data_IF_254669301232
#
_entry.id   IF_254669301232
#
_cell.length_a   1.000
_cell.length_b   1.000
_cell.length_c   1.000
_cell.angle_alpha   90.00
_cell.angle_beta   90.00
_cell.angle_gamma   90.00
#
_symmetry.space_group_name_H-M   'P 1'
#
loop_
_entity.id
_entity.type
_entity.pdbx_description
1 polymer ?
#
# COMPACT_ATOMS: atom_id res chain seq x y z
N UNK A 1 9.52 -2.91 7.68
CA UNK A 1 9.79 -4.14 6.91
C UNK A 1 10.01 -3.22 5.45
N UNK A 2 10.99 -3.34 4.19
CA UNK A 2 11.66 -2.56 3.42
C UNK A 2 13.30 -2.11 3.30
N UNK A 3 12.99 -2.11 2.46
CA UNK A 3 12.68 -0.78 1.54
C UNK A 3 12.32 -1.62 0.38
N UNK A 4 10.62 -1.84 0.30
CA UNK A 4 10.42 -2.36 -1.48
C UNK A 4 10.40 -1.64 -2.73
N UNK A 5 11.40 -2.55 -3.67
CA UNK A 5 11.02 -1.12 -5.26
C UNK A 5 9.95 -1.75 -5.14
N UNK A 6 9.32 -0.39 -5.58
CA UNK A 6 7.50 -0.13 -6.39
C UNK A 6 6.67 0.13 -4.93
N UNK A 7 6.13 0.87 -5.75
CA UNK A 7 4.83 1.69 -4.34
C UNK A 7 4.31 0.04 -3.55
N UNK A 8 3.54 0.47 -2.90
CA UNK A 8 2.12 -0.16 -2.38
C UNK A 8 1.33 0.16 -2.32
N UNK A 9 0.65 0.87 -2.86
CA UNK A 9 -0.65 1.70 -2.82
C UNK A 9 -2.08 1.33 -3.41
N UNK A 10 -3.18 1.46 -2.26
CA UNK A 10 -4.23 1.27 -2.93
C UNK A 10 -4.74 -0.52 -2.64
N UNK A 11 -5.33 -0.77 -3.44
CA UNK A 11 -5.97 -1.64 -3.40
C UNK A 11 -4.98 -3.20 -3.98
N UNK A 12 -3.86 -2.68 -4.14
CA UNK A 12 -2.96 -3.84 -4.92
C UNK A 12 -1.58 -4.16 -3.27
N UNK A 13 -2.35 -3.53 -2.40
CA UNK A 13 -1.39 -4.11 -1.29
C UNK A 13 -1.89 -5.17 -0.38
N UNK A 14 -2.61 -5.98 -0.97
CA UNK A 14 -3.11 -7.16 -0.48
C UNK A 14 -2.08 -7.96 -1.13
N UNK A 15 -1.48 -7.64 -2.41
CA UNK A 15 -0.22 -8.48 -2.89
C UNK A 15 0.87 -8.14 -2.49
N UNK A 16 1.28 -6.99 -1.53
CA UNK A 16 2.66 -6.78 -0.93
C UNK A 16 2.82 -7.62 0.17
N UNK A 17 4.16 -8.28 -0.02
CA UNK A 17 4.93 -8.86 0.72
C UNK A 17 5.18 -8.04 2.30
N UNK A 18 5.83 -6.81 1.35
CA UNK A 18 6.10 -5.59 2.27
C UNK A 18 5.17 -5.09 3.22
N UNK A 19 3.72 -4.95 2.90
CA UNK A 19 2.85 -4.46 3.32
C UNK A 19 2.59 -6.10 4.82
N UNK A 20 2.40 -7.09 4.07
CA UNK A 20 1.49 -7.98 4.47
C UNK A 20 2.68 -9.07 6.17
N UNK A 21 4.20 -8.36 5.79
CA UNK A 21 5.10 -8.63 6.51
C UNK A 21 5.02 -7.12 7.81
N UNK A 22 4.37 -5.90 7.65
CA UNK A 22 3.99 -5.19 8.53
C UNK A 22 2.93 -5.68 9.80
N UNK A 23 2.05 -5.86 8.67
CA UNK A 23 0.44 -6.23 9.08
C UNK A 23 0.93 -7.58 10.29
N UNK A 24 1.56 -8.84 9.66
CA UNK A 24 2.24 -10.03 10.39
C UNK A 24 2.44 -9.47 11.89
N UNK A 25 3.33 -8.33 12.02
CA UNK A 25 3.93 -8.44 13.18
C UNK A 25 2.94 -7.40 14.08
N UNK A 26 1.98 -6.94 13.74
CA UNK A 26 0.93 -6.27 14.49
C UNK A 26 -0.04 -7.41 15.34
N UNK A 27 0.31 -8.80 14.97
CA UNK A 27 -0.18 -10.03 15.33
C UNK A 27 0.35 -10.64 17.00
N UNK A 28 1.50 -9.89 16.89
CA UNK A 28 2.68 -10.00 17.75
C UNK A 28 2.56 -8.87 18.53
N UNK A 29 1.63 -7.87 18.45
CA UNK A 29 1.66 -6.21 19.25
C UNK A 29 2.83 -5.44 18.72
N UNK A 30 3.59 -5.50 17.68
CA UNK A 30 4.87 -5.25 17.55
C UNK A 30 4.89 -3.98 16.16
N UNK A 31 4.89 -2.69 17.30
CA UNK A 31 4.89 -1.12 16.34
C UNK A 31 5.72 -1.34 14.83
N UNK A 32 4.81 -1.71 13.73
CA UNK A 32 5.19 -1.71 12.57
C UNK A 32 5.39 -0.58 11.20
N UNK A 33 6.09 -0.70 10.22
CA UNK A 33 6.35 0.34 9.01
C UNK A 33 6.73 -0.56 7.83
N UNK A 34 5.96 -0.41 7.21
CA UNK A 34 5.88 -1.05 5.49
C UNK A 34 6.47 0.37 4.94
N UNK A 35 7.50 0.23 4.65
CA UNK A 35 8.50 1.20 4.02
C UNK A 35 8.84 1.07 2.14
N UNK A 36 8.44 1.13 1.00
CA UNK A 36 8.16 1.68 -0.69
C UNK A 36 8.59 2.69 -1.20
N UNK A 37 9.38 2.48 -2.23
CA UNK A 37 9.83 3.29 -2.78
C UNK A 37 9.30 3.49 -4.54
N UNK A 38 8.16 4.45 -5.19
CA UNK A 38 7.77 4.49 -5.80
C UNK A 38 8.46 4.19 -7.22
N UNK A 39 8.59 4.20 -8.36
CA UNK A 39 9.44 4.39 -9.85
C UNK A 39 8.38 4.77 -10.58
N UNK A 40 8.89 5.58 -12.13
CA UNK A 40 8.09 5.41 -13.33
C UNK A 40 8.66 4.67 -14.29
N UNK A 41 9.89 4.27 -13.64
CA UNK A 41 11.29 3.62 -14.76
C UNK A 41 12.07 2.48 -14.07
N UNK A 42 11.65 0.83 -14.24
CA UNK A 42 11.87 0.15 -13.74
C UNK A 42 13.55 0.13 -13.54
N UNK A 43 13.99 0.45 -14.75
CA UNK A 43 15.92 0.41 -14.42
C UNK A 43 16.68 1.97 -13.90
N UNK A 44 15.63 3.08 -13.77
CA UNK A 44 15.97 3.92 -13.16
C UNK A 44 14.94 4.37 -11.75
N UNK A 45 14.68 3.24 -10.55
CA UNK A 45 14.72 3.55 -9.69
C UNK A 45 14.83 4.77 -8.65
N UNK A 46 14.67 5.80 -8.01
CA UNK A 46 14.93 7.18 -7.68
C UNK A 46 15.17 6.80 -5.79
N UNK A 47 16.17 5.76 -5.61
CA UNK A 47 16.48 5.47 -4.52
C UNK A 47 16.76 6.45 -3.49
N UNK A 48 17.50 7.39 -3.83
CA UNK A 48 17.38 9.06 -3.12
C UNK A 48 16.42 9.74 -2.74
N UNK A 49 15.37 9.61 -2.94
CA UNK A 49 14.00 9.90 -2.07
C UNK A 49 13.86 8.76 -1.38
N UNK A 50 13.92 7.67 -0.93
CA UNK A 50 14.34 6.82 0.54
C UNK A 50 15.62 7.14 1.19
N UNK A 51 16.78 7.09 0.43
CA UNK A 51 17.57 7.14 1.31
C UNK A 51 17.89 8.51 2.18
N UNK A 52 17.43 9.90 1.58
CA UNK A 52 17.58 11.04 2.50
C UNK A 52 16.09 11.38 3.07
N UNK A 53 15.63 10.95 2.99
CA UNK A 53 14.10 10.58 4.25
C UNK A 53 13.91 9.76 4.75
N UNK A 54 14.08 8.32 4.57
CA UNK A 54 13.66 7.37 4.75
C UNK A 54 13.76 7.29 6.76
N UNK A 55 15.50 7.73 7.37
CA UNK A 55 15.57 7.98 8.37
C UNK A 55 14.49 9.16 9.26
N UNK A 56 14.82 9.51 8.86
CA UNK A 56 13.59 11.42 9.28
C UNK A 56 12.19 11.09 9.11
N UNK A 57 12.06 10.35 8.23
CA UNK A 57 10.47 9.87 8.25
C UNK A 57 9.98 8.65 9.40
N UNK A 58 10.69 8.08 9.30
CA UNK A 58 10.80 7.01 10.38
C UNK A 58 10.96 7.52 11.94
N UNK A 59 12.13 8.18 12.04
CA UNK A 59 11.89 8.87 13.36
C UNK A 59 10.70 9.66 14.28
N UNK A 60 9.94 10.40 12.72
CA UNK A 60 8.90 11.50 12.77
C UNK A 60 7.32 10.50 13.22
N UNK A 61 7.42 9.35 12.18
CA UNK A 61 6.62 8.22 12.95
C UNK A 61 7.15 8.00 13.47
N UNK A 62 7.50 7.44 14.19
CA UNK A 62 7.85 6.93 15.56
C UNK A 62 7.48 7.31 17.10
N UNK A 63 7.81 9.00 16.64
CA UNK A 63 7.38 10.06 17.66
C UNK A 63 5.99 10.21 18.07
N UNK A 64 5.06 9.45 17.47
CA UNK A 64 3.74 10.05 16.79
C UNK A 64 3.03 8.56 17.89
N UNK A 65 2.10 8.88 18.95
CA UNK A 65 1.67 7.43 19.26
C UNK A 65 0.20 7.35 18.19
N UNK A 66 0.09 5.89 17.93
CA UNK A 66 -0.87 5.42 17.04
C UNK A 66 -1.23 3.86 17.83
N UNK A 67 -2.56 3.83 17.48
CA UNK A 67 -3.13 2.57 17.90
C UNK A 67 -1.95 1.58 18.23
N UNK A 68 -2.08 0.42 18.64
CA UNK A 68 -1.35 -1.19 18.48
C UNK A 68 -1.82 -2.03 17.64
N UNK A 69 -3.06 -1.80 17.06
CA UNK A 69 -3.52 -2.95 16.05
C UNK A 69 -3.90 -1.92 14.62
N UNK A 70 -2.74 -0.89 14.78
CA UNK A 70 -2.51 0.09 13.17
C UNK A 70 -0.82 -0.72 12.57
N UNK A 71 -0.49 -0.73 11.61
CA UNK A 71 0.59 -0.30 10.87
C UNK A 71 0.61 0.47 9.97
N UNK A 72 1.99 1.34 10.03
CA UNK A 72 1.85 2.30 8.75
C UNK A 72 2.54 1.95 7.49
N UNK A 73 1.65 2.40 6.58
CA UNK A 73 2.23 2.17 4.74
C UNK A 73 2.58 3.35 4.03
N UNK A 74 4.35 3.28 4.32
CA UNK A 74 5.07 4.85 3.69
C UNK A 74 5.45 4.56 2.42
N UNK A 75 4.69 5.18 1.48
CA UNK A 75 5.70 5.40 0.27
C UNK A 75 5.99 6.70 -0.12
N UNK A 76 7.60 6.36 -0.70
CA UNK A 76 8.48 7.66 -1.16
C UNK A 76 8.12 7.89 -2.39
N UNK A 77 7.87 8.86 -3.02
CA UNK A 77 7.15 9.34 -4.47
C UNK A 77 8.32 9.08 -5.22
N UNK A 78 7.88 8.78 -6.60
CA UNK A 78 8.88 8.97 -7.80
C UNK A 78 9.18 10.06 -8.84
N UNK A 79 9.15 11.31 -7.94
CA UNK A 79 9.53 12.18 -8.55
C UNK A 79 10.82 12.55 -8.63
N UNK A 80 11.58 13.59 -9.05
CA UNK A 80 13.11 13.97 -8.67
C UNK A 80 13.65 14.65 -7.47
N UNK A 81 14.52 13.65 -6.63
CA UNK A 81 15.25 14.46 -5.79
C UNK A 81 14.87 15.60 -5.50
N UNK A 82 14.55 16.64 -4.73
CA UNK A 82 14.39 17.39 -4.16
C UNK A 82 13.17 18.12 -4.77
N UNK A 83 12.61 17.54 -5.43
CA UNK A 83 11.15 17.89 -5.54
C UNK A 83 10.29 17.00 -4.72
N UNK A 84 10.57 16.15 -3.81
CA UNK A 84 10.30 15.48 -2.64
C UNK A 84 9.19 16.56 -1.76
N UNK A 85 7.87 16.39 -1.61
CA UNK A 85 7.01 16.70 -0.83
C UNK A 85 7.35 16.38 0.59
N UNK A 86 6.57 17.08 1.81
CA UNK A 86 7.03 16.77 3.25
C UNK A 86 5.71 15.32 3.23
N UNK A 87 5.97 14.88 4.46
CA UNK A 87 4.88 13.73 4.79
C UNK A 87 3.81 14.40 5.11
N UNK A 88 3.06 13.40 4.64
CA UNK A 88 1.13 13.60 4.67
C UNK A 88 0.92 12.20 4.99
N UNK A 89 0.02 12.27 6.45
CA UNK A 89 -0.95 11.14 6.46
C UNK A 89 -2.14 11.14 5.98
N UNK A 90 -2.28 9.84 5.15
CA UNK A 90 -2.78 9.80 4.18
C UNK A 90 -4.06 8.55 4.45
N UNK A 91 -5.50 8.03 3.92
CA UNK A 91 -6.11 7.84 3.30
C UNK A 91 -6.13 6.49 2.16
N UNK A 92 -6.13 5.00 2.59
CA UNK A 92 -6.30 3.93 1.82
C UNK A 92 -7.31 4.57 0.89
N UNK A 93 -6.94 4.70 -0.68
CA UNK A 93 -7.85 4.93 -1.68
C UNK A 93 -8.03 3.26 -2.93
N UNK A 94 -8.54 3.30 -3.19
CA UNK A 94 -9.18 2.51 -4.40
C UNK A 94 -7.58 2.10 -5.34
N UNK A 95 -6.93 2.66 -5.33
CA UNK A 95 -5.60 2.78 -6.19
C UNK A 95 -5.71 2.27 -7.80
N UNK A 96 -4.87 2.33 -8.45
CA UNK A 96 -4.39 2.13 -9.80
C UNK A 96 -4.60 0.71 -10.52
N UNK A 97 -5.43 -0.14 -9.55
CA UNK A 97 -5.36 -1.26 -10.01
C UNK A 97 -6.82 -1.73 -10.69
N UNK A 98 -6.54 -1.88 -12.31
CA UNK A 98 -7.73 -2.05 -13.36
C UNK A 98 -8.06 -3.81 -13.34
N UNK A 99 -7.29 -4.77 -13.22
CA UNK A 99 -7.30 -5.98 -13.42
C UNK A 99 -6.48 -6.75 -13.06
N UNK A 100 -6.18 -7.89 -13.20
CA UNK A 100 -5.34 -9.73 -12.58
C UNK A 100 -5.02 -9.90 -14.47
N UNK A 101 -3.67 -9.76 -14.91
CA UNK A 101 -3.49 -11.27 -16.39
C UNK A 101 -2.63 -12.21 -15.40
N UNK A 102 -2.80 -13.55 -15.96
CA UNK A 102 -1.69 -14.87 -16.26
C UNK A 102 -1.02 -14.83 -17.27
N UNK A 103 0.32 -14.52 -17.34
CA UNK A 103 1.35 -14.50 -17.94
C UNK A 103 1.86 -16.34 -18.07
N UNK A 104 1.50 -17.22 -18.48
CA UNK A 104 2.36 -18.92 -18.34
C UNK A 104 3.90 -18.77 -19.01
N UNK A 105 4.59 -19.82 -18.46
CA UNK A 105 6.15 -19.81 -18.98
C UNK A 105 6.61 -21.04 -18.59
N UNK A 106 7.63 -21.53 -18.79
CA UNK A 106 8.11 -23.19 -18.74
C UNK A 106 9.26 -22.81 -17.52
N UNK A 107 10.07 -23.02 -17.06
CA UNK A 107 11.59 -22.99 -16.30
C UNK A 107 12.43 -24.18 -17.73
N UNK A 108 13.34 -23.97 -16.95
CA UNK A 108 14.61 -24.66 -17.50
C UNK A 108 14.73 -26.90 -17.55
N UNK A 109 13.31 -26.65 -16.93
CA UNK A 109 13.10 -28.09 -16.67
C UNK A 109 11.79 -28.75 -17.16
N UNK A 110 10.97 -27.71 -17.84
CA UNK A 110 10.20 -27.87 -18.63
C UNK A 110 8.92 -27.61 -17.26
N UNK A 111 8.74 -27.18 -16.40
CA UNK A 111 7.71 -26.77 -15.16
C UNK A 111 7.06 -25.56 -15.43
N UNK A 112 6.04 -26.02 -15.93
CA UNK A 112 4.94 -24.39 -16.21
C UNK A 112 4.95 -23.63 -14.75
N UNK A 113 5.04 -22.26 -14.81
CA UNK A 113 4.67 -21.48 -13.82
C UNK A 113 4.06 -20.32 -14.36
N UNK A 114 3.40 -19.33 -13.04
CA UNK A 114 2.32 -18.63 -14.05
C UNK A 114 3.14 -17.48 -13.29
N UNK A 115 2.93 -16.08 -13.67
CA UNK A 115 3.24 -14.72 -13.13
C UNK A 115 2.07 -14.18 -13.17
N UNK A 116 1.59 -13.19 -12.21
CA UNK A 116 0.17 -12.55 -12.02
C UNK A 116 1.46 -11.42 -12.30
N UNK A 117 0.07 -10.56 -13.44
CA UNK A 117 0.82 -9.57 -13.72
C UNK A 117 -0.36 -8.41 -13.85
N UNK A 118 -0.22 -7.01 -12.75
CA UNK A 118 -1.15 -6.17 -12.57
C UNK A 118 -1.24 -5.23 -13.33
N UNK A 119 -2.49 -5.03 -14.07
CA UNK A 119 -2.55 -3.80 -14.89
C UNK A 119 -3.49 -2.92 -14.34
N UNK A 120 -2.67 -1.37 -14.42
CA UNK A 120 -2.86 -0.12 -14.13
C UNK A 120 -3.68 0.47 -14.79
N UNK A 121 -4.68 1.51 -14.45
CA UNK A 121 -5.58 2.72 -14.68
C UNK A 121 -4.54 3.90 -14.93
N UNK A 122 -4.53 4.57 -16.12
CA UNK A 122 -3.62 5.92 -15.70
C UNK A 122 -4.12 6.94 -14.87
N UNK A 123 -5.50 7.13 -14.45
CA UNK A 123 -6.04 8.22 -13.97
C UNK A 123 -5.81 7.78 -12.34
N UNK A 124 -6.02 9.46 -11.73
CA UNK A 124 -5.77 9.42 -10.78
C UNK A 124 -6.57 9.07 -9.79
N UNK A 125 -6.21 8.45 -8.08
CA UNK A 125 -7.26 8.25 -7.10
C UNK A 125 -7.68 9.80 -6.76
N UNK A 126 -8.97 9.37 -5.54
CA UNK A 126 -9.31 10.55 -5.17
C UNK A 126 -7.98 11.40 -4.00
N UNK A 127 -8.20 12.50 -4.20
CA UNK A 127 -7.70 13.37 -3.50
C UNK A 127 -7.47 12.99 -1.38
N UNK A 128 -6.71 12.90 -1.24
CA UNK A 128 -6.29 12.63 0.19
C UNK A 128 -5.83 11.00 0.20
N UNK A 129 -6.32 10.24 -1.17
CA UNK A 129 -5.66 8.88 -0.78
C UNK A 129 -3.97 8.70 -1.50
N UNK A 130 -3.25 7.95 -0.38
CA UNK A 130 -1.79 7.63 -0.96
C UNK A 130 -1.36 7.50 -1.77
N UNK A 131 -2.68 7.08 -3.18
CA UNK A 131 -2.19 6.94 -4.58
C UNK A 131 -1.94 8.24 -4.85
N UNK A 132 -2.91 9.38 -5.00
CA UNK A 132 -3.01 10.53 -5.30
C UNK A 132 -2.16 11.20 -5.24
N UNK A 133 -1.79 11.59 -3.62
CA UNK A 133 -1.39 12.39 -2.76
C UNK A 133 0.45 11.70 -3.01
N UNK A 134 0.93 10.26 -3.41
CA UNK A 134 2.24 10.14 -3.41
C UNK A 134 2.45 10.62 -5.05
N UNK A 135 1.71 10.79 -6.11
CA UNK A 135 1.74 10.96 -7.29
C UNK A 135 2.00 12.25 -7.50
N UNK A 136 1.40 13.05 -6.62
CA UNK A 136 1.19 14.76 -6.40
C UNK A 136 3.12 14.93 -5.74
N UNK A 137 3.59 13.64 -5.20
CA UNK A 137 4.99 14.50 -4.99
C UNK A 137 5.36 14.14 -3.42
N UNK A 138 4.09 13.97 -2.76
CA UNK A 138 4.73 13.37 -1.53
C UNK A 138 5.25 12.09 -0.75
N UNK A 139 5.69 12.30 0.33
CA UNK A 139 5.76 11.11 0.79
C UNK A 139 4.26 10.97 1.88
N UNK A 140 3.87 9.44 1.59
CA UNK A 140 2.56 9.27 1.67
C UNK A 140 2.88 8.55 3.21
N UNK A 141 2.07 8.03 4.17
CA UNK A 141 2.06 7.43 5.75
C UNK A 141 0.42 6.94 5.91
N UNK A 142 0.12 5.86 5.04
CA UNK A 142 -1.80 5.81 5.80
C UNK A 142 -1.52 4.22 6.65
N UNK A 143 -2.04 4.77 7.69
CA UNK A 143 -2.77 3.89 8.59
C UNK A 143 -2.88 2.67 8.34
N UNK A 144 -2.78 1.50 8.57
CA UNK A 144 -3.23 0.26 8.04
C UNK A 144 -4.09 -0.67 9.07
N UNK A 145 -4.94 -1.47 9.07
CA UNK A 145 -5.04 -2.81 10.50
C UNK A 145 -6.04 -3.88 9.39
N UNK A 146 -6.10 -4.80 10.11
CA UNK A 146 -6.67 -5.65 9.96
C UNK A 146 -8.29 -5.96 9.40
N UNK A 147 -9.11 -5.14 10.43
CA UNK A 147 -10.52 -5.10 10.19
C UNK A 147 -11.07 -4.47 8.92
N UNK A 148 -11.57 -5.17 8.07
CA UNK A 148 -12.07 -5.18 6.98
C UNK A 148 -13.39 -4.95 6.90
N UNK A 149 -14.05 -5.12 7.51
CA UNK A 149 -15.42 -5.12 7.92
C UNK A 149 -16.17 -3.57 7.44
N UNK A 150 -17.43 -3.69 6.37
CA UNK A 150 -17.67 -2.89 5.54
C UNK A 150 -18.72 -2.55 6.99
N UNK A 151 -18.59 -1.28 7.88
CA UNK A 151 -19.54 -1.22 8.99
C UNK A 151 -21.29 -0.87 8.15
N UNK A 152 -21.19 -0.17 7.12
CA UNK A 152 -22.60 -0.35 6.97
C UNK A 152 -23.28 -1.28 6.40
N UNK A 153 -22.26 -1.92 5.22
CA UNK A 153 -22.61 -3.09 4.82
C UNK A 153 -23.18 -4.05 5.62
N UNK A 154 -22.72 -4.13 6.77
CA UNK A 154 -23.24 -5.36 7.77
C UNK A 154 -24.31 -5.40 8.55
N UNK A 155 -25.18 -4.17 8.30
CA UNK A 155 -26.94 -4.20 8.37
C UNK A 155 -27.04 -4.96 7.26
N UNK A 156 -26.83 -5.62 6.49
CA UNK A 156 -27.63 -6.54 5.68
C UNK A 156 -28.03 -8.21 6.26
N UNK A 157 -27.43 -8.09 7.79
CA UNK A 157 -28.10 -9.32 8.13
C UNK A 157 -29.50 -8.70 9.13
N UNK A 158 -29.62 -7.33 8.97
CA UNK A 158 -31.17 -7.34 9.56
C UNK A 158 -31.96 -7.34 8.53
N UNK A 159 -31.65 -7.15 6.86
CA UNK A 159 -32.40 -6.83 6.22
C UNK A 159 -33.27 -8.46 5.95
N UNK A 160 -31.88 -9.57 6.26
CA UNK A 160 -32.08 -11.37 6.02
C UNK A 160 -32.88 -11.45 7.26
N UNK A 161 -32.95 -10.83 8.17
CA UNK A 161 -34.18 -11.71 9.45
C UNK A 161 -35.33 -10.86 8.86
N UNK A 162 -35.63 -9.84 8.58
CA UNK A 162 -36.80 -9.57 8.08
C UNK A 162 -37.64 -10.40 7.14
N UNK A 163 -36.81 -10.32 6.45
CA UNK A 163 -37.53 -11.29 5.04
C UNK A 163 -37.62 -12.72 5.08
N UNK A 164 -37.01 -12.84 6.44
CA UNK A 164 -37.83 -14.56 7.02
C UNK A 164 -38.64 -14.34 7.82
N UNK A 165 -39.36 -13.77 8.00
CA UNK A 165 -40.43 -13.56 9.09
C UNK A 165 -41.74 -12.95 8.58
N UNK A 166 -41.78 -13.46 6.57
CA UNK A 166 -42.63 -13.20 5.64
C UNK A 166 -42.68 -14.35 5.30
#
# INVERSE_FOLDING_TARGET
SGINRGANLGTETVFSGTVGAAMTELLFDIPSIALSQAFTDRTAVPWENALSHGAYTVEQLMALDWPQDVCLNVNFPSCAPGAVLPLKITRQGRGRLEGVSVRSENDPRGLEYHWLQLQRHPWPDETGTETAENLAGHITATPMQFERTHVTASRISEQLFQASRV
#
